data_IF_755397758751
#
_entry.id   IF_755397758751
#
_cell.length_a   1.000
_cell.length_b   1.000
_cell.length_c   1.000
_cell.angle_alpha   90.00
_cell.angle_beta   90.00
_cell.angle_gamma   90.00
#
_symmetry.space_group_name_H-M   'P 1'
#
loop_
_entity.id
_entity.type
_entity.pdbx_description
1 polymer ?
#
# COMPACT_ATOMS: atom_id res chain seq x y z
N UNK A 1 -39.39 7.85 6.66
CA UNK A 1 -37.97 7.61 5.83
C UNK A 1 -37.70 6.76 4.80
N UNK A 2 -37.98 7.28 3.44
CA UNK A 2 -37.79 6.40 2.08
C UNK A 2 -36.83 5.77 2.01
N UNK A 3 -37.15 4.41 1.96
CA UNK A 3 -35.88 3.24 1.50
C UNK A 3 -35.27 3.25 0.30
N UNK A 4 -33.69 4.02 0.30
CA UNK A 4 -32.88 3.89 -0.83
C UNK A 4 -33.01 2.70 -1.52
N UNK A 5 -33.97 2.46 -2.41
CA UNK A 5 -33.83 0.96 -3.59
C UNK A 5 -32.57 1.27 -4.77
N UNK A 6 -31.34 0.43 -4.38
CA UNK A 6 -30.63 0.31 -5.58
C UNK A 6 -30.93 -0.09 -6.47
N UNK A 7 -30.55 0.93 -7.92
CA UNK A 7 -31.16 0.67 -9.57
C UNK A 7 -30.12 -0.40 -10.01
N UNK A 8 -29.42 -0.46 -9.41
CA UNK A 8 -28.12 -1.77 -10.44
C UNK A 8 -28.18 -2.58 -9.16
N UNK A 9 -27.45 -3.69 -10.05
CA UNK A 9 -27.41 -5.17 -9.07
C UNK A 9 -25.87 -4.50 -8.69
N UNK A 10 -25.35 -4.99 -7.67
CA UNK A 10 -24.00 -4.70 -7.63
C UNK A 10 -22.92 -5.33 -8.44
N UNK A 11 -21.92 -4.50 -8.99
CA UNK A 11 -21.18 -5.10 -10.00
C UNK A 11 -20.25 -6.01 -9.07
N UNK A 12 -19.85 -6.81 -9.96
CA UNK A 12 -19.01 -8.35 -9.08
C UNK A 12 -17.65 -7.51 -7.95
N UNK A 13 -17.35 -8.25 -7.39
CA UNK A 13 -16.09 -7.48 -6.23
C UNK A 13 -15.16 -7.18 -7.41
N UNK A 14 -14.64 -5.45 -7.40
CA UNK A 14 -13.14 -5.48 -8.31
C UNK A 14 -12.29 -5.97 -8.08
N UNK A 15 -11.65 -6.91 -8.10
CA UNK A 15 -9.97 -7.56 -8.00
C UNK A 15 -9.04 -6.67 -8.73
N UNK A 16 -8.76 -5.48 -7.92
CA UNK A 16 -7.95 -5.20 -8.53
C UNK A 16 -6.50 -5.64 -8.03
N UNK A 17 -5.62 -5.65 -8.55
CA UNK A 17 -3.59 -6.03 -7.96
C UNK A 17 -3.44 -5.39 -7.12
N UNK A 18 -3.48 -6.08 -6.15
CA UNK A 18 -3.88 -5.47 -4.76
C UNK A 18 -2.37 -5.22 -4.20
N UNK A 19 -1.43 -6.66 -4.72
CA UNK A 19 -0.17 -6.94 -4.33
C UNK A 19 0.88 -6.04 -5.04
N UNK A 20 0.98 -5.82 -6.02
CA UNK A 20 1.55 -5.39 -7.06
C UNK A 20 1.10 -3.70 -6.56
N UNK A 21 0.36 -3.10 -6.70
CA UNK A 21 -0.16 -1.50 -5.95
C UNK A 21 0.86 -1.59 -4.63
N UNK A 22 0.54 -2.28 -4.00
CA UNK A 22 1.56 -1.85 -2.08
C UNK A 22 2.85 -2.28 -2.63
N UNK A 23 3.44 -2.80 -3.38
CA UNK A 23 4.67 -3.15 -3.68
C UNK A 23 5.20 -1.90 -4.84
N UNK A 24 4.05 -1.52 -5.56
CA UNK A 24 4.07 0.30 -6.39
C UNK A 24 4.63 1.06 -5.15
N UNK A 25 3.71 1.17 -4.43
CA UNK A 25 3.96 2.45 -3.32
C UNK A 25 4.65 2.05 -2.48
N UNK A 26 5.39 0.91 -2.06
CA UNK A 26 6.96 0.72 -1.32
C UNK A 26 8.25 1.11 -1.76
N UNK A 27 7.86 0.76 -2.95
CA UNK A 27 9.42 1.17 -3.82
C UNK A 27 9.88 2.16 -4.40
N UNK A 28 8.07 2.99 -4.80
CA UNK A 28 8.34 4.54 -4.57
C UNK A 28 8.96 5.06 -3.27
N UNK A 29 7.97 5.03 -2.21
CA UNK A 29 8.28 5.56 -1.13
C UNK A 29 10.28 5.35 -0.23
N UNK A 30 10.78 3.91 -1.17
CA UNK A 30 11.78 3.80 -0.89
C UNK A 30 12.96 4.48 -1.53
N UNK A 31 12.70 4.68 -2.72
CA UNK A 31 13.59 5.15 -3.83
C UNK A 31 13.73 6.66 -3.56
N UNK A 32 12.31 7.15 -3.16
CA UNK A 32 12.49 8.64 -2.67
C UNK A 32 12.92 9.24 -1.39
N UNK A 33 13.00 8.05 -0.52
CA UNK A 33 13.76 7.94 0.82
C UNK A 33 15.08 7.88 0.69
N UNK A 34 15.90 7.13 -0.57
CA UNK A 34 17.41 6.84 -0.97
C UNK A 34 17.37 8.22 -1.46
N UNK A 35 16.87 8.49 -2.55
CA UNK A 35 17.31 9.89 -2.83
C UNK A 35 17.29 11.28 -1.71
N UNK A 36 16.56 11.52 -1.31
CA UNK A 36 16.87 12.43 -0.05
C UNK A 36 18.02 12.05 1.03
N UNK A 37 18.42 11.13 1.15
CA UNK A 37 19.07 10.76 2.45
C UNK A 37 21.20 11.62 2.13
N UNK A 38 21.54 11.44 0.53
CA UNK A 38 22.52 12.73 0.20
C UNK A 38 22.42 14.23 0.40
N UNK A 39 20.84 14.74 0.29
CA UNK A 39 20.59 15.87 0.71
C UNK A 39 20.32 16.29 1.78
N UNK A 40 20.27 15.23 2.95
CA UNK A 40 19.90 15.37 4.38
C UNK A 40 20.38 16.63 4.94
N UNK A 41 21.19 16.80 5.16
CA UNK A 41 21.92 18.33 5.74
C UNK A 41 20.79 19.45 4.96
N UNK A 42 20.73 19.73 3.80
CA UNK A 42 19.67 20.93 2.74
C UNK A 42 18.16 20.54 3.51
N UNK A 43 17.79 19.03 3.65
CA UNK A 43 16.35 19.09 4.59
C UNK A 43 16.03 19.20 5.53
N UNK A 44 17.28 19.28 6.52
CA UNK A 44 17.88 19.56 7.96
C UNK A 44 17.70 21.26 8.19
N UNK A 45 18.49 22.12 7.53
CA UNK A 45 19.04 23.28 7.60
C UNK A 45 17.21 24.20 7.11
N UNK A 46 16.78 23.42 6.43
CA UNK A 46 15.49 24.03 6.01
C UNK A 46 14.23 23.98 6.84
N UNK A 47 14.09 22.99 7.61
CA UNK A 47 13.43 22.47 8.41
C UNK A 47 12.25 21.67 7.74
N UNK A 48 12.57 20.85 6.88
CA UNK A 48 12.04 20.23 5.82
C UNK A 48 12.70 18.36 6.33
N UNK A 49 13.48 18.32 7.15
CA UNK A 49 13.64 16.56 7.61
C UNK A 49 12.62 15.98 7.77
N UNK A 50 11.43 16.52 8.26
CA UNK A 50 9.81 15.78 8.04
C UNK A 50 9.85 14.96 7.22
N UNK A 51 10.21 15.57 5.81
CA UNK A 51 10.08 14.60 4.10
C UNK A 51 10.55 13.32 4.09
N UNK A 52 12.43 13.32 4.65
CA UNK A 52 12.63 12.53 4.83
C UNK A 52 11.78 11.54 6.22
N UNK A 53 11.71 11.61 6.78
CA UNK A 53 10.81 10.79 7.97
C UNK A 53 9.64 9.90 7.14
N UNK A 54 9.18 10.56 6.80
CA UNK A 54 7.59 10.45 5.75
C UNK A 54 7.70 9.12 5.15
N UNK A 55 9.23 9.49 3.93
CA UNK A 55 9.17 8.62 3.11
C UNK A 55 9.70 7.64 3.68
N UNK A 56 10.50 7.06 5.01
CA UNK A 56 10.91 5.95 5.76
C UNK A 56 9.89 5.52 5.90
N UNK A 57 8.69 6.07 7.00
CA UNK A 57 7.49 5.43 7.08
C UNK A 57 7.02 4.94 6.29
N UNK A 58 6.39 5.62 5.42
CA UNK A 58 5.90 4.98 3.79
C UNK A 58 6.57 3.37 3.52
N UNK A 59 7.75 3.53 3.19
CA UNK A 59 8.72 2.54 3.59
C UNK A 59 8.78 1.29 3.62
N UNK A 60 8.58 1.68 5.29
CA UNK A 60 8.28 0.78 6.29
C UNK A 60 6.81 0.44 6.91
N UNK A 61 5.89 1.15 6.34
CA UNK A 61 4.37 0.33 6.38
C UNK A 61 3.95 -0.17 5.34
N UNK A 62 5.10 0.14 3.82
CA UNK A 62 4.84 -0.77 2.73
C UNK A 62 5.59 -2.23 2.98
N UNK A 63 6.85 -2.25 3.75
CA UNK A 63 6.89 -3.45 3.59
C UNK A 63 6.13 -4.38 4.53
N UNK A 64 5.39 -3.50 5.70
CA UNK A 64 4.44 -4.34 6.37
C UNK A 64 3.25 -4.85 5.57
N UNK A 65 2.58 -4.09 4.87
CA UNK A 65 1.64 -4.31 3.40
C UNK A 65 1.81 -5.51 2.78
N UNK A 66 2.85 -4.85 1.82
CA UNK A 66 3.93 -6.63 1.58
C UNK A 66 3.32 -7.70 2.36
N UNK A 67 3.98 -8.34 3.45
CA UNK A 67 3.78 -9.26 4.51
C UNK A 67 2.23 -9.43 4.55
N UNK A 68 1.16 -8.79 4.74
CA UNK A 68 -0.20 -8.84 5.21
C UNK A 68 -0.63 -9.38 3.64
N UNK A 69 -0.75 -8.77 2.81
CA UNK A 69 -1.42 -9.07 1.49
C UNK A 69 -0.79 -10.00 0.81
N UNK A 70 0.27 -10.56 0.81
CA UNK A 70 0.91 -12.12 0.52
C UNK A 70 0.16 -13.38 1.78
N UNK A 71 0.28 -12.61 2.76
CA UNK A 71 -0.32 -13.52 3.67
C UNK A 71 -2.35 -13.97 3.49
N UNK A 72 -2.58 -12.90 3.31
CA UNK A 72 -4.02 -12.81 3.09
C UNK A 72 -4.05 -13.58 1.41
N UNK A 73 -3.36 -13.70 0.60
CA UNK A 73 -3.75 -14.10 -0.71
C UNK A 73 -2.99 -15.77 -0.65
N UNK A 74 -2.00 -15.83 -0.01
CA UNK A 74 -1.96 -17.33 0.06
C UNK A 74 -3.24 -17.96 0.96
N UNK A 75 -4.11 -17.66 2.14
CA UNK A 75 -4.98 -17.88 2.88
C UNK A 75 -6.39 -17.90 1.77
N UNK A 76 -6.46 -17.04 0.87
CA UNK A 76 -7.57 -17.20 -0.21
C UNK A 76 -7.16 -18.21 -1.42
N UNK A 77 -6.03 -18.48 -1.44
CA UNK A 77 -5.19 -19.59 -2.71
C UNK A 77 -5.60 -21.32 -2.02
N UNK A 78 -5.54 -21.12 -0.81
CA UNK A 78 -5.77 -22.19 0.64
C UNK A 78 -7.07 -23.22 -0.18
N UNK A 79 -7.79 -21.86 0.48
CA UNK A 79 -9.52 -22.12 0.65
C UNK A 79 -10.00 -22.41 -0.45
N UNK A 80 -9.46 -22.00 -1.84
CA UNK A 80 -10.04 -22.33 -2.98
C UNK A 80 -9.87 -23.64 -3.23
N UNK A 81 -8.59 -24.29 -2.79
CA UNK A 81 -8.36 -25.87 -3.34
C UNK A 81 -8.98 -26.48 -2.31
N UNK A 82 -9.33 -26.09 -1.35
CA UNK A 82 -10.08 -26.90 -0.09
C UNK A 82 -11.46 -27.08 -0.76
N UNK A 83 -11.83 -26.35 -1.65
CA UNK A 83 -13.43 -26.31 -1.77
C UNK A 83 -13.50 -26.63 -3.27
N UNK A 84 -12.62 -27.78 -3.92
CA UNK A 84 -12.47 -28.23 -4.92
C UNK A 84 -12.39 -29.59 -4.67
#
# INVERSE_FOLDING_TARGET
>A
MTKWTPRHEAPEPLEGPVVPTIIGGTVLWFVLFLAQLPFYGWFDDRGHAWWVWTCLAGAGLGLIGIWYVRGREAALRRAALDAE
#
